data_IF_774549326705
#
_entry.id   IF_774549326705
#
_cell.length_a   1.000
_cell.length_b   1.000
_cell.length_c   1.000
_cell.angle_alpha   90.00
_cell.angle_beta   90.00
_cell.angle_gamma   90.00
#
_symmetry.space_group_name_H-M   'P 1'
#
loop_
_entity.id
_entity.type
_entity.pdbx_description
1 polymer ?
#
# COMPACT_ATOMS: atom_id res chain seq x y z
N UNK A 1 2.95 60.85 -28.43
CA UNK A 1 1.85 60.02 -29.20
C UNK A 1 2.07 58.42 -29.20
N UNK A 2 1.97 57.89 -28.12
CA UNK A 2 2.49 56.61 -28.21
C UNK A 2 1.36 55.41 -28.61
N UNK A 3 1.71 54.91 -29.83
CA UNK A 3 0.62 54.10 -30.72
C UNK A 3 -0.07 52.99 -29.83
N UNK A 4 -1.39 53.59 -29.81
CA UNK A 4 -2.41 52.00 -29.64
C UNK A 4 -1.92 50.01 -29.87
N UNK A 5 -1.21 50.24 -31.07
CA UNK A 5 -0.65 48.54 -31.23
C UNK A 5 0.82 48.40 -30.21
N UNK A 6 1.23 48.78 -29.38
CA UNK A 6 2.19 48.54 -28.68
C UNK A 6 1.45 48.30 -27.65
N UNK A 7 0.27 48.08 -26.92
CA UNK A 7 -0.44 48.59 -25.67
C UNK A 7 -1.18 46.75 -25.69
N UNK A 8 -1.26 46.90 -27.07
CA UNK A 8 -2.04 45.39 -27.41
C UNK A 8 -1.24 44.30 -27.53
N UNK A 9 0.08 44.57 -27.46
CA UNK A 9 1.05 42.76 -27.75
C UNK A 9 1.15 42.77 -26.41
N UNK A 10 1.87 44.14 -25.41
CA UNK A 10 1.97 43.28 -23.95
C UNK A 10 1.16 42.85 -23.17
N UNK A 11 -0.19 43.22 -23.44
CA UNK A 11 -1.29 42.36 -22.66
C UNK A 11 -1.64 41.29 -23.03
N UNK A 12 -0.98 40.96 -24.44
CA UNK A 12 -1.49 39.44 -24.61
C UNK A 12 -0.38 38.77 -24.28
N UNK A 13 1.14 39.13 -24.00
CA UNK A 13 2.00 38.06 -23.90
C UNK A 13 1.65 37.36 -22.23
N UNK A 14 1.33 38.67 -21.50
CA UNK A 14 0.97 38.55 -20.09
C UNK A 14 -0.05 37.64 -19.83
N UNK A 15 -0.83 37.28 -20.59
CA UNK A 15 -2.03 36.28 -20.68
C UNK A 15 -1.57 35.01 -20.92
N UNK A 16 -1.21 34.99 -21.76
CA UNK A 16 -0.83 33.60 -21.97
C UNK A 16 0.41 33.01 -21.52
N UNK A 17 1.89 33.97 -20.63
CA UNK A 17 2.43 33.34 -19.70
C UNK A 17 1.65 32.75 -17.98
N UNK A 18 0.67 33.72 -17.81
CA UNK A 18 -0.29 33.08 -16.88
C UNK A 18 -1.02 31.94 -17.03
N UNK A 19 -1.49 31.66 -18.06
CA UNK A 19 -2.19 30.38 -18.34
C UNK A 19 -1.35 29.26 -18.71
N UNK A 20 0.00 29.63 -18.67
CA UNK A 20 0.50 28.30 -19.39
C UNK A 20 1.63 27.92 -17.74
N UNK A 21 1.49 28.80 -16.95
CA UNK A 21 2.12 28.80 -15.61
C UNK A 21 1.21 28.30 -14.33
N UNK A 22 -0.17 28.56 -14.84
CA UNK A 22 -1.04 27.81 -13.96
C UNK A 22 -1.41 26.94 -14.14
N UNK A 23 -1.41 26.19 -16.17
CA UNK A 23 -1.32 25.05 -16.34
C UNK A 23 0.08 24.22 -15.53
N UNK A 24 0.90 24.63 -15.68
CA UNK A 24 2.39 24.18 -15.06
C UNK A 24 2.14 23.55 -13.38
N UNK A 25 1.43 24.79 -12.53
CA UNK A 25 1.23 24.08 -11.03
C UNK A 25 0.19 23.25 -11.37
N UNK A 26 -1.17 23.00 -11.94
CA UNK A 26 -1.75 21.69 -11.70
C UNK A 26 -1.89 20.80 -12.16
N UNK A 27 -0.54 20.80 -13.06
CA UNK A 27 0.21 19.30 -13.67
C UNK A 27 1.41 18.88 -12.32
N UNK A 28 1.51 20.03 -11.79
CA UNK A 28 2.57 19.65 -10.17
C UNK A 28 1.78 19.34 -8.97
N UNK A 29 0.53 20.09 -9.09
CA UNK A 29 -0.05 19.40 -8.43
C UNK A 29 -0.81 17.92 -8.18
N UNK A 30 -1.22 17.80 -9.54
CA UNK A 30 -1.56 16.56 -10.08
C UNK A 30 -0.48 15.42 -9.77
N UNK A 31 0.69 15.89 -10.40
CA UNK A 31 1.48 14.74 -10.03
C UNK A 31 2.08 14.51 -8.98
N UNK A 32 1.25 15.41 -7.65
CA UNK A 32 2.21 15.57 -6.15
C UNK A 32 0.94 14.73 -5.42
N UNK A 33 -0.36 14.65 -6.10
CA UNK A 33 -1.20 14.03 -5.51
C UNK A 33 -1.08 12.71 -6.29
N UNK A 34 -0.88 11.65 -7.04
CA UNK A 34 -1.11 10.77 -7.53
C UNK A 34 0.14 9.50 -6.08
N UNK A 35 0.78 10.04 -5.47
CA UNK A 35 1.02 9.15 -4.38
C UNK A 35 0.80 8.84 -2.66
N UNK A 36 -0.45 10.02 -2.92
CA UNK A 36 -1.00 10.10 -1.44
C UNK A 36 -2.45 9.19 -1.32
N UNK A 37 -2.20 7.96 -0.57
CA UNK A 37 -3.01 6.70 -0.53
C UNK A 37 -4.19 7.25 0.79
N UNK A 38 -5.39 7.62 0.23
CA UNK A 38 -6.37 8.02 1.41
C UNK A 38 -6.80 6.37 2.25
N UNK A 39 -6.52 7.44 3.37
CA UNK A 39 -6.88 6.52 4.24
C UNK A 39 -8.34 6.28 4.90
N UNK A 40 -8.48 5.46 4.97
CA UNK A 40 -10.40 4.17 4.76
C UNK A 40 -10.51 4.28 6.83
N UNK A 41 -11.39 4.88 7.08
CA UNK A 41 -11.64 5.19 8.72
C UNK A 41 -13.10 4.53 9.03
N UNK A 42 -13.37 3.08 9.36
CA UNK A 42 -14.50 2.68 9.66
C UNK A 42 -14.57 2.09 11.13
N UNK A 43 -15.63 2.87 11.71
CA UNK A 43 -15.84 1.69 12.91
C UNK A 43 -15.72 0.29 13.36
N UNK A 44 -15.39 -0.20 14.07
CA UNK A 44 -15.14 -1.68 14.57
C UNK A 44 -16.75 -2.49 13.91
N UNK A 45 -17.48 -1.79 14.15
CA UNK A 45 -19.10 -2.81 13.65
C UNK A 45 -18.97 -2.43 12.56
N UNK A 46 -18.87 -1.49 11.51
CA UNK A 46 -18.52 -1.57 10.02
C UNK A 46 -17.42 -2.43 9.44
N UNK A 47 -16.74 -2.41 10.37
CA UNK A 47 -15.31 -3.80 9.70
C UNK A 47 -16.02 -5.49 10.39
N UNK A 48 -16.64 -5.31 11.02
CA UNK A 48 -17.67 -6.49 11.06
C UNK A 48 -18.54 -7.16 10.09
N UNK A 49 -18.96 -5.93 9.47
CA UNK A 49 -20.30 -6.55 8.86
C UNK A 49 -19.54 -6.64 7.16
N UNK A 50 -18.35 -6.11 7.46
CA UNK A 50 -17.11 -6.16 6.03
C UNK A 50 -16.42 -7.41 5.81
N UNK A 51 -15.75 -7.88 6.93
CA UNK A 51 -14.85 -8.92 7.05
C UNK A 51 -15.65 -10.62 7.69
N UNK A 52 -14.88 -11.61 7.43
CA UNK A 52 -15.49 -12.26 8.03
C UNK A 52 -14.72 -12.14 9.36
N UNK A 53 -15.42 -13.38 10.14
CA UNK A 53 -15.01 -13.30 11.87
C UNK A 53 -13.50 -13.55 12.02
N UNK A 54 -12.81 -14.48 11.35
CA UNK A 54 -11.28 -14.83 10.74
C UNK A 54 -10.69 -13.67 10.39
N UNK A 55 -10.91 -12.59 9.22
CA UNK A 55 -9.97 -11.40 8.83
C UNK A 55 -10.28 -10.58 9.84
N UNK A 56 -11.43 -10.27 10.66
CA UNK A 56 -11.54 -9.50 11.48
C UNK A 56 -10.66 -9.65 12.64
N UNK A 57 -11.12 -10.83 13.37
CA UNK A 57 -9.65 -11.38 14.17
C UNK A 57 -7.87 -11.15 13.53
N UNK A 58 -7.45 -11.09 12.85
CA UNK A 58 -6.31 -11.08 12.05
C UNK A 58 -6.48 -9.24 11.74
N UNK A 59 -7.26 -8.38 11.08
CA UNK A 59 -6.76 -7.14 10.65
C UNK A 59 -7.22 -6.51 11.74
N UNK A 60 -8.17 -6.45 12.43
CA UNK A 60 -8.57 -5.82 13.61
C UNK A 60 -7.78 -6.25 14.88
N UNK A 61 -7.94 -7.08 15.28
CA UNK A 61 -7.75 -7.49 16.57
C UNK A 61 -5.94 -7.83 16.63
N UNK A 62 -5.30 -7.84 15.59
CA UNK A 62 -3.86 -8.28 15.56
C UNK A 62 -3.67 -9.83 15.95
N UNK A 63 -4.73 -10.68 15.22
CA UNK A 63 -4.22 -11.90 15.67
C UNK A 63 -3.19 -12.36 14.53
N UNK A 64 -3.09 -14.13 14.28
CA UNK A 64 -2.04 -14.90 13.86
C UNK A 64 -2.69 -15.94 13.37
N UNK A 65 -2.88 -16.20 12.25
CA UNK A 65 -3.28 -17.44 11.85
C UNK A 65 -2.38 -18.64 11.98
N UNK A 66 -2.44 -19.50 12.03
CA UNK A 66 -2.05 -20.89 11.82
C UNK A 66 -0.62 -21.13 10.83
N UNK A 67 0.66 -21.62 10.99
CA UNK A 67 1.44 -21.94 10.13
C UNK A 67 0.87 -22.99 9.14
N UNK A 68 1.06 -23.14 8.14
CA UNK A 68 0.49 -23.69 6.93
C UNK A 68 -1.18 -23.90 6.59
N UNK A 69 -1.61 -22.86 7.07
CA UNK A 69 -3.18 -22.79 6.96
C UNK A 69 -3.40 -22.25 5.74
N UNK A 70 -2.75 -21.26 5.16
CA UNK A 70 -3.03 -20.08 3.90
C UNK A 70 -2.55 -21.31 2.59
N UNK A 71 -3.67 -20.97 1.97
CA UNK A 71 -3.38 -21.75 0.44
C UNK A 71 -2.10 -20.36 -0.41
N UNK A 72 -2.18 -19.34 0.03
CA UNK A 72 -1.58 -18.62 -0.59
C UNK A 72 -0.33 -19.05 -0.17
N UNK A 73 0.28 -19.68 0.81
CA UNK A 73 1.55 -20.35 0.44
C UNK A 73 2.02 -20.93 -1.37
N UNK A 74 1.08 -21.78 -1.89
CA UNK A 74 1.65 -22.34 -2.91
C UNK A 74 1.20 -21.46 -4.00
N UNK A 75 0.64 -20.20 -3.87
CA UNK A 75 0.58 -19.03 -5.18
C UNK A 75 1.68 -18.65 -5.66
N UNK A 76 1.89 -19.43 -6.72
CA UNK A 76 2.79 -18.88 -7.72
C UNK A 76 2.57 -18.39 -8.97
N UNK A 77 1.49 -17.78 -9.23
CA UNK A 77 0.98 -17.40 -10.71
C UNK A 77 1.40 -15.75 -10.64
N UNK A 78 1.62 -15.30 -11.90
CA UNK A 78 1.87 -13.46 -11.43
C UNK A 78 0.53 -12.93 -11.36
N UNK A 79 0.61 -11.89 -10.24
CA UNK A 79 0.02 -10.89 -9.97
C UNK A 79 0.23 -10.25 -8.94
N UNK A 80 -0.68 -9.84 -8.22
CA UNK A 80 -0.61 -8.49 -7.27
C UNK A 80 -1.68 -9.40 -6.14
N UNK A 81 -0.77 -9.37 -4.55
CA UNK A 81 -1.35 -9.83 -3.39
C UNK A 81 -2.01 -8.07 -2.94
N UNK A 82 -3.33 -8.18 -2.63
CA UNK A 82 -4.00 -6.78 -1.97
C UNK A 82 -4.52 -7.21 -0.33
N UNK A 83 -4.68 -6.17 0.31
CA UNK A 83 -4.93 -6.46 1.06
C UNK A 83 -6.57 -7.16 1.37
N UNK A 84 -6.98 -7.93 2.12
CA UNK A 84 -8.15 -8.29 2.34
C UNK A 84 -9.44 -7.01 2.53
N UNK A 85 -8.92 -6.31 3.15
CA UNK A 85 -10.01 -5.33 3.95
C UNK A 85 -10.17 -4.36 3.18
N UNK A 86 -9.13 -3.91 1.99
CA UNK A 86 -9.86 -2.07 1.65
C UNK A 86 -9.05 -2.67 0.06
N UNK A 87 -8.59 -3.89 -0.32
CA UNK A 87 -8.38 -4.25 -1.84
C UNK A 87 -6.99 -3.01 -2.15
N UNK A 88 -6.09 -2.42 -1.56
CA UNK A 88 -4.94 -1.54 -1.57
C UNK A 88 -3.81 -3.05 -2.28
N UNK A 89 -3.17 -3.00 -3.29
CA UNK A 89 -1.84 -3.41 -3.64
C UNK A 89 -1.18 -3.32 -2.39
N UNK A 90 -0.19 -4.47 -1.83
CA UNK A 90 0.39 -4.69 -1.15
C UNK A 90 2.00 -5.34 -1.05
N UNK A 91 1.57 -6.29 -2.10
CA UNK A 91 2.99 -6.89 -2.62
C UNK A 91 2.66 -7.30 -4.13
N UNK A 92 3.53 -7.29 -4.75
CA UNK A 92 4.20 -8.20 -6.37
C UNK A 92 4.59 -9.72 -6.41
N UNK A 93 3.83 -10.68 -7.09
CA UNK A 93 4.12 -11.60 -6.85
C UNK A 93 5.67 -12.29 -7.05
N UNK A 94 6.76 -11.06 -7.98
CA UNK A 94 7.87 -11.12 -7.82
C UNK A 94 8.55 -11.19 -6.66
N UNK A 95 7.55 -10.56 -5.54
CA UNK A 95 8.50 -10.10 -4.36
C UNK A 95 8.54 -11.65 -3.46
N UNK A 96 7.32 -12.54 -3.75
CA UNK A 96 7.03 -13.21 -2.52
C UNK A 96 7.92 -14.84 -2.91
N UNK A 97 8.27 -15.15 -1.90
CA UNK A 97 9.17 -16.63 -1.40
C UNK A 97 9.06 -17.40 -0.95
N UNK A 98 9.31 -18.86 -0.51
CA UNK A 98 9.17 -19.88 0.27
C UNK A 98 10.32 -19.24 1.41
N UNK A 99 9.87 -18.98 2.44
CA UNK A 99 10.50 -18.51 3.65
C UNK A 99 10.51 -19.97 4.60
N UNK A 100 9.31 -21.15 4.55
CA UNK A 100 9.99 -22.13 5.44
C UNK A 100 8.75 -22.49 6.96
N UNK A 101 8.32 -20.87 6.85
CA UNK A 101 7.79 -20.63 7.78
C UNK A 101 6.18 -20.95 7.99
N UNK A 102 5.62 -21.38 7.15
CA UNK A 102 4.52 -21.33 7.12
C UNK A 102 3.12 -20.53 6.48
N UNK A 103 4.02 -19.21 6.67
CA UNK A 103 3.00 -17.89 5.92
C UNK A 103 3.61 -17.50 5.09
N UNK A 104 2.21 -16.77 4.09
CA UNK A 104 3.19 -16.31 2.54
C UNK A 104 4.00 -14.94 3.28
N UNK A 105 5.19 -14.86 2.62
CA UNK A 105 6.14 -14.12 2.74
C UNK A 105 7.11 -13.38 1.55
N UNK A 106 7.35 -12.21 1.62
CA UNK A 106 7.94 -11.58 0.52
C UNK A 106 8.97 -10.65 1.17
N UNK A 107 9.98 -10.59 0.27
CA UNK A 107 11.20 -10.04 0.25
C UNK A 107 10.88 -8.36 0.51
N UNK A 108 10.00 -7.59 -0.16
CA UNK A 108 10.06 -6.23 -0.42
C UNK A 108 8.00 -5.80 -0.75
N UNK A 109 7.35 -4.59 -0.22
CA UNK A 109 6.03 -4.23 -0.56
C UNK A 109 6.63 -3.52 -1.87
N UNK A 110 5.01 -2.96 -1.99
CA UNK A 110 4.77 -2.05 -2.97
C UNK A 110 5.07 -0.84 -2.14
N UNK A 111 6.30 0.36 -2.91
CA UNK A 111 6.62 1.60 -2.08
C UNK A 111 5.62 1.98 -1.07
N UNK A 112 5.57 2.66 -0.33
CA UNK A 112 4.10 3.37 0.28
C UNK A 112 3.34 2.31 0.44
N UNK A 113 2.97 1.74 0.51
CA UNK A 113 1.64 0.88 0.54
C UNK A 113 1.65 0.12 2.11
N UNK A 114 2.81 -0.19 2.82
CA UNK A 114 2.60 -0.68 4.32
C UNK A 114 3.18 0.60 5.19
N UNK A 115 2.80 0.40 6.30
CA UNK A 115 3.50 1.25 7.36
C UNK A 115 3.67 0.36 8.37
N UNK A 116 4.67 0.28 9.19
CA UNK A 116 5.42 0.17 10.36
C UNK A 116 4.55 0.44 11.64
N UNK A 117 5.18 -0.35 12.70
CA UNK A 117 4.93 0.13 13.82
C UNK A 117 5.67 -1.17 14.73
N UNK A 118 6.17 -0.29 16.40
CA UNK A 118 6.85 -1.13 17.13
C UNK A 118 5.85 -2.02 17.87
N UNK A 119 5.79 -3.03 17.80
CA UNK A 119 4.60 -4.43 19.21
C UNK A 119 5.40 -4.63 19.80
N UNK A 120 5.00 -4.71 21.11
CA UNK A 120 5.79 -4.77 22.42
C UNK A 120 4.88 -5.85 23.35
N UNK A 121 3.85 -6.15 22.66
CA UNK A 121 2.68 -7.59 23.07
C UNK A 121 3.51 -8.93 23.48
N UNK A 122 5.14 -9.27 23.06
CA UNK A 122 5.90 -9.78 23.23
C UNK A 122 7.13 -9.70 24.29
N UNK A 123 7.53 -10.41 25.02
CA UNK A 123 9.04 -10.01 25.63
C UNK A 123 9.84 -9.82 24.86
N UNK A 124 10.10 -9.53 23.75
CA UNK A 124 10.95 -9.44 22.63
C UNK A 124 10.56 -8.31 21.68
N UNK A 125 10.40 -7.32 21.40
CA UNK A 125 10.06 -6.60 20.72
C UNK A 125 9.71 -6.87 19.15
N UNK A 126 9.08 -6.55 18.60
CA UNK A 126 8.82 -7.01 16.72
C UNK A 126 8.57 -5.78 16.55
N UNK A 127 8.51 -5.78 14.78
CA UNK A 127 8.32 -4.81 14.12
C UNK A 127 6.84 -5.54 12.72
N UNK A 128 5.73 -4.82 13.71
CA UNK A 128 4.89 -4.87 12.71
C UNK A 128 4.18 -4.11 11.66
N UNK A 129 3.84 -4.88 10.64
CA UNK A 129 3.38 -4.02 9.69
C UNK A 129 1.96 -4.31 9.38
N UNK A 130 1.50 -2.63 8.67
CA UNK A 130 -0.10 -2.86 8.42
C UNK A 130 -0.10 -2.39 7.38
N UNK A 131 -1.61 -2.19 6.52
CA UNK A 131 -2.07 -1.18 5.42
C UNK A 131 -2.41 0.08 5.38
N UNK A 132 -1.23 0.58 4.45
CA UNK A 132 -1.22 2.09 4.73
C UNK A 132 -2.52 3.04 4.16
N UNK A 133 -3.62 2.26 3.56
CA UNK A 133 -4.90 2.44 3.67
C UNK A 133 -5.84 2.70 4.45
N UNK A 134 -6.26 1.09 5.10
CA UNK A 134 -7.07 0.97 5.86
C UNK A 134 -6.23 1.03 7.66
N UNK A 135 -5.11 0.63 7.73
CA UNK A 135 -4.86 0.52 9.14
C UNK A 135 -4.42 -1.09 9.30
N UNK A 136 -4.97 -2.13 8.52
CA UNK A 136 -5.50 -3.27 8.91
C UNK A 136 -3.85 -4.09 9.30
N UNK A 137 -4.22 -4.84 10.03
CA UNK A 137 -2.78 -5.80 10.76
C UNK A 137 -2.59 -7.03 9.68
N UNK A 138 -1.57 -6.63 9.29
CA UNK A 138 -0.80 -7.94 8.07
C UNK A 138 0.05 -9.23 8.81
N UNK A 139 1.13 -8.15 9.63
CA UNK A 139 1.96 -9.25 10.10
C UNK A 139 3.01 -8.45 10.31
N UNK A 140 4.36 -9.45 10.44
CA UNK A 140 5.98 -8.49 10.89
C UNK A 140 6.79 -8.60 10.34
N UNK A 141 7.48 -7.71 10.21
CA UNK A 141 9.03 -7.27 9.31
C UNK A 141 9.99 -8.35 10.29
N UNK A 142 11.05 -9.17 9.61
CA UNK A 142 12.28 -9.76 10.27
C UNK A 142 13.34 -9.42 9.12
N UNK A 143 14.43 -9.75 10.06
CA UNK A 143 15.81 -9.33 8.96
C UNK A 143 16.37 -10.92 8.80
N UNK A 144 15.67 -11.78 8.31
CA UNK A 144 15.89 -13.14 8.10
C UNK A 144 15.95 -13.43 6.19
N UNK A 145 15.62 -12.11 5.89
CA UNK A 145 14.74 -12.22 4.29
C UNK A 145 16.20 -12.48 3.26
N UNK A 146 15.66 -12.94 2.16
CA UNK A 146 16.60 -12.94 1.08
C UNK A 146 17.24 -11.27 0.55
N UNK A 147 18.28 -11.23 -0.16
CA UNK A 147 18.48 -10.43 -1.27
C UNK A 147 17.40 -10.08 -2.01
N UNK A 148 17.34 -8.71 -2.23
CA UNK A 148 17.85 -7.16 -2.28
C UNK A 148 17.75 -6.88 -0.89
N UNK A 149 16.69 -6.85 0.03
CA UNK A 149 16.64 -6.12 1.38
C UNK A 149 16.85 -6.79 2.37
N UNK A 150 17.20 -7.98 2.26
CA UNK A 150 17.38 -8.85 3.54
C UNK A 150 16.75 -9.27 4.43
N UNK A 151 14.90 -8.30 4.33
CA UNK A 151 14.14 -8.11 4.76
C UNK A 151 12.66 -9.66 4.65
N UNK A 152 12.32 -9.83 5.71
CA UNK A 152 11.38 -10.52 5.57
C UNK A 152 9.67 -10.01 5.76
N UNK A 153 9.02 -9.75 5.21
CA UNK A 153 7.26 -9.59 5.34
C UNK A 153 6.69 -10.80 5.45
N UNK A 154 6.50 -11.55 6.65
CA UNK A 154 5.71 -12.69 7.04
C UNK A 154 4.02 -12.55 7.80
N UNK A 155 3.07 -12.51 6.24
CA UNK A 155 1.78 -11.98 6.61
C UNK A 155 1.01 -13.04 6.73
N UNK A 156 -0.16 -12.63 7.44
CA UNK A 156 -1.00 -13.56 7.62
C UNK A 156 -2.02 -13.68 6.06
N UNK A 157 -2.23 -15.24 6.08
CA UNK A 157 -2.82 -15.02 4.58
C UNK A 157 -4.29 -14.59 4.17
N UNK A 158 -4.66 -14.63 5.59
CA UNK A 158 -6.15 -13.94 5.65
C UNK A 158 -6.12 -12.79 5.63
N UNK A 159 -4.81 -11.83 6.24
CA UNK A 159 -5.28 -10.67 5.57
C UNK A 159 -4.65 -9.94 3.85
N UNK A 160 -4.81 -11.35 3.09
CA UNK A 160 -4.32 -10.84 1.96
C UNK A 160 -5.86 -11.79 0.89
N UNK A 161 -5.43 -10.93 0.10
CA UNK A 161 -6.28 -11.81 -1.33
C UNK A 161 -5.23 -11.62 -2.46
N UNK A 162 -5.59 -12.65 -3.74
CA UNK A 162 -4.57 -13.10 -4.90
C UNK A 162 -5.65 -12.15 -6.06
N UNK A 163 -4.44 -11.38 -6.94
CA UNK A 163 -5.23 -10.78 -8.04
C UNK A 163 -4.32 -11.39 -9.20
N UNK A 164 -4.95 -12.21 -9.97
CA UNK A 164 -3.59 -12.53 -11.33
C UNK A 164 -3.72 -11.31 -12.13
N UNK A 165 -2.66 -11.27 -12.86
CA UNK A 165 -2.31 -10.37 -13.82
C UNK A 165 -3.57 -10.67 -14.79
N UNK A 166 -4.40 -9.95 -15.74
CA UNK A 166 -4.81 -10.93 -16.85
C UNK A 166 -3.66 -10.83 -18.10
N UNK A 167 -3.90 -12.57 -18.56
CA UNK A 167 -3.21 -12.58 -19.78
C UNK A 167 -3.19 -12.25 -21.05
#
# INVERSE_FOLDING_TARGET
>A
MVSRRKFLTLAAGASLSYIVMKNYLSVEEAMANHGEIMKIELSKEEWKEKLTPDQFDILRDEGTERPGSSHLNDEKRKGVFVCAGCNLELFRSEAKYESGTGWPSFFQPIEGHVETKRDFKMIIPRTEYHCARCGGHQGHVFKDGPKPTGLRYCNNGLALKFVPDEG
#
